data_IF_009095022998
#
_entry.id   IF_009095022998
#
_cell.length_a   1.000
_cell.length_b   1.000
_cell.length_c   1.000
_cell.angle_alpha   90.00
_cell.angle_beta   90.00
_cell.angle_gamma   90.00
#
_symmetry.space_group_name_H-M   'P 1'
#
loop_
_entity.id
_entity.type
_entity.pdbx_description
1 polymer ?
#
# COMPACT_ATOMS: atom_id res chain seq x y z
N UNK A 1 -2.15 -12.58 -10.71
CA UNK A 1 -2.60 -13.81 -11.32
C UNK A 1 -4.56 -13.46 -11.50
N UNK A 2 -4.66 -13.59 -12.36
CA UNK A 2 -6.46 -13.56 -12.39
C UNK A 2 -6.75 -14.76 -13.45
N UNK A 3 -8.27 -15.11 -13.10
CA UNK A 3 -8.57 -15.93 -14.22
C UNK A 3 -10.28 -15.56 -14.37
N UNK A 4 -10.32 -16.07 -15.55
CA UNK A 4 -11.72 -15.70 -16.19
C UNK A 4 -12.13 -17.22 -16.26
N UNK A 5 -13.71 -17.90 -15.40
CA UNK A 5 -13.83 -18.64 -15.66
C UNK A 5 -14.99 -18.44 -16.86
N UNK A 6 -15.08 -19.16 -17.94
CA UNK A 6 -16.33 -19.31 -18.75
C UNK A 6 -17.35 -20.87 -19.05
N UNK A 7 -18.67 -20.54 -18.37
CA UNK A 7 -19.43 -21.66 -18.71
C UNK A 7 -20.43 -21.31 -19.98
N UNK A 8 -20.18 -22.27 -21.15
CA UNK A 8 -20.88 -21.65 -22.36
C UNK A 8 -21.91 -21.99 -22.26
N UNK A 9 -22.10 -23.03 -21.60
CA UNK A 9 -23.38 -23.75 -21.54
C UNK A 9 -24.56 -22.87 -20.78
N UNK A 10 -24.05 -21.87 -19.75
CA UNK A 10 -25.08 -21.23 -18.91
C UNK A 10 -24.83 -19.91 -19.32
N UNK A 11 -23.82 -19.31 -20.43
CA UNK A 11 -23.56 -18.09 -20.70
C UNK A 11 -23.31 -17.12 -19.90
N UNK A 12 -22.65 -17.90 -18.79
CA UNK A 12 -22.11 -16.90 -17.68
C UNK A 12 -20.26 -17.04 -17.15
N UNK A 13 -19.29 -16.30 -17.48
CA UNK A 13 -17.98 -15.55 -16.75
C UNK A 13 -18.09 -15.62 -15.38
N UNK A 14 -17.63 -16.06 -14.64
CA UNK A 14 -16.77 -15.87 -13.58
C UNK A 14 -15.56 -15.38 -13.50
N UNK A 15 -14.94 -14.14 -12.50
CA UNK A 15 -14.34 -13.40 -12.70
C UNK A 15 -13.51 -12.13 -11.66
N UNK A 16 -12.89 -12.43 -11.69
CA UNK A 16 -12.34 -11.26 -10.67
C UNK A 16 -11.48 -10.09 -11.46
N UNK A 17 -12.04 -9.51 -12.74
CA UNK A 17 -11.50 -8.14 -13.21
C UNK A 17 -12.22 -7.50 -13.25
N UNK A 18 -13.63 -7.12 -12.90
CA UNK A 18 -14.84 -6.36 -13.41
C UNK A 18 -15.13 -6.41 -11.48
N UNK A 19 -14.64 -4.64 -10.92
CA UNK A 19 -14.98 -4.67 -9.58
C UNK A 19 -16.08 -3.79 -9.74
N UNK A 20 -16.56 -3.93 -8.48
CA UNK A 20 -17.99 -2.98 -7.86
C UNK A 20 -18.08 -1.63 -7.89
N UNK A 21 -16.84 -1.52 -8.32
CA UNK A 21 -16.39 0.25 -7.71
C UNK A 21 -15.27 0.35 -8.55
N UNK A 22 -14.51 1.14 -8.87
CA UNK A 22 -13.41 1.83 -9.70
C UNK A 22 -12.37 1.68 -9.23
N UNK A 23 -11.31 0.12 -9.82
CA UNK A 23 -10.04 -0.22 -9.17
C UNK A 23 -9.56 0.97 -9.19
N UNK A 24 -8.31 -0.04 -8.33
CA UNK A 24 -7.02 0.59 -7.92
C UNK A 24 -5.83 -0.18 -8.20
N UNK A 25 -5.39 0.18 -9.90
CA UNK A 25 -4.41 -0.34 -10.23
C UNK A 25 -3.09 -0.22 -9.33
N UNK A 26 -3.31 0.15 -7.99
CA UNK A 26 -1.72 0.40 -6.96
C UNK A 26 -2.63 0.70 -6.01
N UNK A 27 -2.63 0.10 -5.10
CA UNK A 27 -3.07 -0.19 -3.20
C UNK A 27 -2.56 0.93 -3.08
N UNK A 28 -3.17 1.96 -2.22
CA UNK A 28 -2.43 2.84 -1.37
C UNK A 28 -1.98 2.35 -0.26
N UNK A 29 -1.83 0.80 0.12
CA UNK A 29 -1.46 -0.11 0.80
C UNK A 29 0.00 -0.08 0.73
N UNK A 30 0.22 0.18 -0.18
CA UNK A 30 1.09 -0.37 -0.66
C UNK A 30 1.33 -2.24 -1.31
N UNK A 31 1.56 -1.90 -2.35
CA UNK A 31 1.55 -3.63 -3.38
C UNK A 31 2.50 -3.32 -4.55
N UNK A 32 2.86 -4.55 -5.24
CA UNK A 32 3.14 -4.04 -6.76
C UNK A 32 1.98 -3.65 -7.76
N UNK A 33 2.85 -2.76 -8.69
CA UNK A 33 2.20 -2.10 -9.48
C UNK A 33 1.82 -2.96 -10.35
N UNK A 34 -0.06 -2.85 -11.14
CA UNK A 34 -0.60 -3.63 -12.22
C UNK A 34 -0.78 -2.68 -13.28
N UNK A 35 -0.29 -2.86 -14.39
CA UNK A 35 0.26 -2.30 -15.58
C UNK A 35 -1.44 -2.21 -16.07
N UNK A 36 -2.14 -0.95 -16.09
CA UNK A 36 -3.67 -0.93 -16.69
C UNK A 36 -3.65 -1.26 -17.79
N UNK A 37 -2.38 -1.58 -19.11
CA UNK A 37 -2.46 -2.01 -20.18
C UNK A 37 -3.30 -3.67 -20.16
N UNK A 38 -2.55 -4.32 -19.03
CA UNK A 38 -2.60 -5.97 -19.02
C UNK A 38 -3.97 -6.23 -18.94
N UNK A 39 -4.84 -4.84 -17.94
CA UNK A 39 -5.61 -5.15 -17.38
C UNK A 39 -6.71 -5.38 -18.89
N UNK A 40 -6.84 -4.41 -19.34
CA UNK A 40 -7.71 -3.52 -20.58
C UNK A 40 -7.80 -5.01 -21.19
N UNK A 41 -6.59 -5.56 -21.65
CA UNK A 41 -6.38 -6.78 -22.90
C UNK A 41 -7.46 -8.27 -21.90
N UNK A 42 -7.43 -8.13 -20.56
CA UNK A 42 -8.47 -8.94 -19.62
C UNK A 42 -9.43 -9.01 -19.58
N UNK A 43 -10.13 -7.43 -19.30
CA UNK A 43 -11.12 -6.87 -19.92
C UNK A 43 -12.33 -7.25 -21.33
N UNK A 44 -11.11 -6.63 -22.13
CA UNK A 44 -11.68 -6.89 -23.59
C UNK A 44 -11.83 -8.37 -24.06
N UNK A 45 -11.26 -9.41 -23.77
CA UNK A 45 -11.29 -10.74 -23.88
C UNK A 45 -12.80 -11.37 -22.95
N UNK A 46 -12.94 -10.76 -22.05
CA UNK A 46 -14.30 -10.73 -20.96
C UNK A 46 -15.66 -10.64 -21.70
N UNK A 47 -15.39 -9.74 -22.51
CA UNK A 47 -16.31 -8.88 -23.05
C UNK A 47 -16.93 -9.62 -24.37
N UNK A 48 -15.56 -10.17 -25.19
CA UNK A 48 -15.49 -10.95 -26.26
C UNK A 48 -16.09 -12.33 -25.80
N UNK A 49 -16.14 -12.82 -24.94
CA UNK A 49 -16.89 -13.73 -24.47
C UNK A 49 -18.92 -13.75 -24.67
N UNK A 50 -18.83 -12.58 -25.02
CA UNK A 50 -20.43 -12.24 -25.11
C UNK A 50 -21.42 -12.78 -23.73
N UNK A 51 -21.46 -12.75 -22.76
CA UNK A 51 -21.88 -13.37 -21.74
C UNK A 51 -23.40 -12.94 -21.88
N UNK A 52 -24.31 -13.25 -21.00
CA UNK A 52 -25.63 -13.35 -20.02
C UNK A 52 -25.61 -12.96 -19.07
N UNK A 53 -24.27 -13.07 -18.29
CA UNK A 53 -24.39 -13.59 -16.90
C UNK A 53 -22.85 -13.46 -16.70
N UNK A 54 -22.57 -12.57 -15.94
CA UNK A 54 -21.55 -11.61 -15.55
C UNK A 54 -21.31 -12.07 -13.43
N UNK A 55 -20.53 -13.07 -13.20
CA UNK A 55 -20.33 -12.99 -11.69
C UNK A 55 -19.18 -12.81 -11.30
N UNK A 56 -19.03 -11.69 -10.74
CA UNK A 56 -17.68 -11.35 -9.85
C UNK A 56 -17.17 -12.33 -8.63
N UNK A 57 -16.02 -12.16 -8.44
CA UNK A 57 -15.53 -12.81 -7.07
C UNK A 57 -15.84 -11.73 -5.88
N UNK A 58 -16.07 -10.28 -6.17
CA UNK A 58 -16.67 -9.35 -5.82
C UNK A 58 -18.14 -8.42 -6.16
N UNK A 59 -19.00 -7.83 -5.25
CA UNK A 59 -20.08 -6.99 -5.84
C UNK A 59 -21.19 -8.16 -6.46
N UNK A 60 -22.32 -7.74 -6.91
CA UNK A 60 -23.36 -8.44 -7.07
C UNK A 60 -23.09 -9.00 -8.52
N UNK A 61 -23.87 -10.16 -9.04
CA UNK A 61 -23.96 -10.82 -10.51
C UNK A 61 -24.65 -9.51 -11.47
N UNK A 62 -24.12 -8.93 -12.49
CA UNK A 62 -24.32 -8.34 -13.93
C UNK A 62 -25.12 -9.51 -14.54
N UNK A 63 -26.60 -9.40 -15.04
CA UNK A 63 -27.47 -10.33 -15.97
C UNK A 63 -27.82 -9.32 -17.20
N UNK A 64 -28.01 -9.94 -18.30
CA UNK A 64 -28.57 -9.27 -19.38
C UNK A 64 -27.07 -9.07 -20.69
N UNK A 65 -27.01 -9.31 -21.88
CA UNK A 65 -25.97 -9.07 -22.41
C UNK A 65 -25.67 -7.54 -22.78
N UNK A 66 -26.53 -7.03 -22.71
CA UNK A 66 -26.62 -5.48 -23.22
C UNK A 66 -26.43 -4.70 -22.46
N UNK A 67 -26.85 -5.60 -21.21
CA UNK A 67 -25.99 -4.39 -20.05
C UNK A 67 -24.70 -4.80 -19.57
N UNK A 68 -24.46 -6.02 -19.40
CA UNK A 68 -22.59 -6.27 -19.37
C UNK A 68 -21.97 -5.73 -20.45
N UNK A 69 -22.44 -5.65 -21.54
CA UNK A 69 -21.60 -4.86 -22.88
C UNK A 69 -21.59 -3.40 -22.41
N UNK A 70 -22.49 -2.89 -22.05
CA UNK A 70 -22.86 -1.34 -21.39
C UNK A 70 -21.57 -0.89 -20.26
N UNK A 71 -22.44 -1.74 -19.02
CA UNK A 71 -21.31 -1.36 -18.02
C UNK A 71 -20.00 -1.48 -18.12
N UNK A 72 -20.02 -2.63 -18.67
CA UNK A 72 -18.61 -3.49 -18.41
C UNK A 72 -17.36 -2.23 -19.76
N UNK A 73 -17.70 -1.94 -20.79
CA UNK A 73 -17.18 -1.13 -21.31
C UNK A 73 -17.12 0.12 -20.75
N UNK A 74 -18.05 0.36 -19.83
CA UNK A 74 -17.86 1.88 -19.54
C UNK A 74 -16.66 1.70 -18.29
N UNK A 75 -16.23 0.59 -17.34
CA UNK A 75 -15.19 0.23 -16.55
C UNK A 75 -14.47 0.52 -17.16
N UNK A 76 -14.41 -0.22 -18.34
CA UNK A 76 -12.81 -0.45 -19.10
C UNK A 76 -12.50 0.92 -19.59
N UNK A 77 -13.10 1.84 -20.28
CA UNK A 77 -13.19 3.06 -20.80
C UNK A 77 -12.43 4.01 -19.42
N UNK A 78 -13.06 4.02 -18.47
CA UNK A 78 -12.13 4.73 -17.08
C UNK A 78 -11.26 4.46 -17.09
N UNK A 79 -10.51 2.82 -17.05
CA UNK A 79 -8.93 2.62 -16.87
C UNK A 79 -8.54 2.67 -18.05
N UNK A 80 -8.58 2.64 -19.14
CA UNK A 80 -8.02 3.40 -20.37
C UNK A 80 -7.79 4.95 -20.31
N UNK A 81 -9.04 5.82 -19.89
CA UNK A 81 -9.11 6.63 -19.57
C UNK A 81 -8.08 7.42 -18.70
N UNK A 82 -7.93 7.29 -17.61
CA UNK A 82 -6.68 7.21 -16.33
C UNK A 82 -5.41 7.01 -17.27
N UNK A 83 -5.26 5.72 -17.34
CA UNK A 83 -3.60 5.39 -17.97
C UNK A 83 -3.57 6.80 -19.21
N UNK A 84 -4.40 6.59 -19.91
CA UNK A 84 -4.20 7.76 -21.34
C UNK A 84 -3.68 8.61 -21.17
N UNK A 85 -4.91 9.77 -20.27
CA UNK A 85 -4.57 10.81 -19.63
C UNK A 85 -3.61 11.26 -18.58
N UNK A 86 -2.93 9.80 -17.64
CA UNK A 86 -1.72 10.13 -17.19
C UNK A 86 -0.39 10.25 -18.01
N UNK A 87 -0.50 9.18 -18.95
CA UNK A 87 0.56 9.31 -19.97
C UNK A 87 0.72 10.55 -20.82
N UNK A 88 -0.47 10.45 -21.63
CA UNK A 88 -0.06 11.80 -22.24
C UNK A 88 0.16 13.40 -21.55
N UNK A 89 -0.08 13.61 -19.77
CA UNK A 89 -0.07 14.87 -19.36
C UNK A 89 1.67 14.76 -18.92
N UNK A 90 1.72 13.32 -18.74
CA UNK A 90 3.16 13.08 -18.01
C UNK A 90 4.22 13.60 -19.35
N UNK A 91 4.30 13.27 -20.47
CA UNK A 91 4.57 13.84 -21.92
C UNK A 91 5.07 15.12 -21.90
N UNK A 92 3.84 15.57 -21.37
CA UNK A 92 4.05 17.01 -21.63
C UNK A 92 4.82 17.96 -20.53
N UNK A 93 5.25 17.02 -19.29
CA UNK A 93 6.04 17.57 -17.84
C UNK A 93 5.52 17.89 -17.26
N UNK A 94 4.18 17.21 -16.50
CA UNK A 94 3.21 17.55 -15.42
C UNK A 94 4.11 16.25 -14.68
N UNK A 95 3.59 17.21 -13.58
CA UNK A 95 4.42 15.96 -12.20
C UNK A 95 3.11 15.55 -11.78
N UNK A 96 3.42 14.59 -10.88
CA UNK A 96 2.39 13.81 -10.19
C UNK A 96 1.48 14.47 -9.65
N UNK A 97 1.58 15.71 -8.91
CA UNK A 97 0.48 16.59 -8.07
C UNK A 97 0.02 17.37 -9.32
N UNK A 98 0.63 17.98 -9.92
CA UNK A 98 -0.12 18.70 -10.89
C UNK A 98 -1.15 17.48 -11.79
N UNK A 99 -0.76 16.15 -12.23
CA UNK A 99 -1.66 15.16 -13.00
C UNK A 99 -3.34 14.90 -12.21
N UNK A 100 -3.10 15.03 -10.69
CA UNK A 100 -4.03 14.84 -9.65
C UNK A 100 -5.07 15.56 -9.80
N UNK A 101 -4.55 17.24 -10.29
CA UNK A 101 -4.92 17.98 -10.24
C UNK A 101 -5.87 18.86 -11.25
N UNK A 102 -5.08 18.17 -12.75
CA UNK A 102 -5.48 17.97 -13.75
C UNK A 102 -6.87 17.17 -14.26
N UNK A 103 -6.28 16.20 -13.77
CA UNK A 103 -7.03 14.98 -14.07
C UNK A 103 -8.66 14.66 -13.95
N UNK A 104 -9.65 14.37 -13.83
CA UNK A 104 -11.13 14.35 -14.01
C UNK A 104 -11.37 13.12 -14.59
N UNK A 105 -11.83 12.12 -14.15
CA UNK A 105 -13.01 11.58 -14.92
C UNK A 105 -13.95 12.13 -15.08
N UNK A 106 -14.52 12.12 -16.29
CA UNK A 106 -16.25 13.05 -16.59
C UNK A 106 -17.32 12.77 -16.09
N UNK A 107 -18.18 13.16 -15.46
CA UNK A 107 -19.04 13.01 -14.72
C UNK A 107 -20.41 11.59 -15.06
N UNK A 108 -20.32 11.38 -16.46
CA UNK A 108 -21.37 10.37 -16.81
C UNK A 108 -20.79 9.13 -15.97
N UNK A 109 -19.12 8.91 -15.54
CA UNK A 109 -18.64 7.89 -15.29
C UNK A 109 -19.25 7.91 -13.00
N UNK A 110 -19.55 8.39 -12.93
CA UNK A 110 -20.55 8.37 -11.58
C UNK A 110 -21.73 8.07 -11.99
N UNK A 111 -22.62 7.74 -12.72
CA UNK A 111 -23.65 7.11 -13.19
C UNK A 111 -23.52 5.56 -12.84
N UNK A 112 -22.70 4.94 -12.63
CA UNK A 112 -22.32 3.46 -12.14
C UNK A 112 -21.43 3.40 -11.55
N UNK A 113 -21.80 2.79 -10.32
CA UNK A 113 -20.83 2.06 -9.12
C UNK A 113 -19.84 1.31 -9.61
N UNK A 114 -19.45 0.69 -11.08
CA UNK A 114 -18.17 0.27 -11.27
C UNK A 114 -17.34 1.08 -11.66
N UNK A 115 -18.48 2.43 -11.52
CA UNK A 115 -16.81 3.64 -12.29
C UNK A 115 -16.75 4.67 -11.22
N UNK A 116 -17.54 4.95 -10.27
CA UNK A 116 -17.56 5.70 -8.82
C UNK A 116 -16.66 5.48 -8.27
N UNK A 117 -16.11 6.48 -7.64
CA UNK A 117 -14.84 6.27 -6.50
C UNK A 117 -14.97 6.58 -5.54
N UNK A 118 -15.83 5.46 -5.18
CA UNK A 118 -15.81 4.55 -4.06
C UNK A 118 -14.81 3.83 -3.26
N UNK A 119 -13.82 3.54 -3.74
CA UNK A 119 -12.74 2.24 -3.33
C UNK A 119 -11.64 3.67 -3.26
N UNK A 120 -11.39 4.37 -4.60
CA UNK A 120 -9.98 5.46 -4.27
C UNK A 120 -10.54 6.21 -5.58
N UNK A 121 -10.24 7.13 -5.65
CA UNK A 121 -10.12 8.49 -6.42
C UNK A 121 -9.01 8.44 -7.13
N UNK A 122 -9.32 9.27 -8.55
CA UNK A 122 -8.90 9.31 -9.76
C UNK A 122 -7.09 10.24 -9.27
N UNK A 123 -7.23 11.60 -9.09
CA UNK A 123 -6.54 12.13 -7.89
C UNK A 123 -4.96 11.04 -7.61
N UNK A 124 -5.49 9.58 -6.74
CA UNK A 124 -4.57 8.86 -6.39
C UNK A 124 -4.10 7.98 -7.52
N UNK A 125 -4.86 7.27 -8.51
CA UNK A 125 -5.01 6.55 -9.74
C UNK A 125 -3.93 6.91 -10.49
N UNK A 126 -3.87 8.41 -10.74
CA UNK A 126 -2.98 8.95 -11.98
C UNK A 126 -1.78 9.23 -11.08
N UNK A 127 -1.61 9.61 -9.72
CA UNK A 127 -0.37 9.05 -9.32
C UNK A 127 0.21 8.25 -9.10
N UNK A 128 -0.62 6.77 -8.90
CA UNK A 128 0.12 5.55 -9.16
C UNK A 128 0.52 5.34 -10.52
N UNK A 129 -0.44 5.47 -11.43
CA UNK A 129 0.15 5.11 -12.81
C UNK A 129 1.32 5.70 -13.09
N UNK A 130 1.49 7.31 -12.64
CA UNK A 130 2.72 7.87 -13.31
C UNK A 130 4.24 7.00 -12.31
N UNK A 131 3.66 6.69 -10.85
CA UNK A 131 4.65 6.15 -9.92
C UNK A 131 5.07 5.21 -10.45
N UNK A 132 4.19 4.22 -11.42
CA UNK A 132 4.65 2.81 -11.67
C UNK A 132 5.22 2.53 -12.63
N UNK A 133 4.86 3.65 -13.93
CA UNK A 133 6.05 3.91 -15.23
C UNK A 133 7.15 4.67 -14.99
N UNK A 134 7.39 5.76 -14.10
CA UNK A 134 8.27 6.16 -13.73
C UNK A 134 9.13 6.84 -12.64
N UNK A 135 8.44 5.98 -11.46
CA UNK A 135 9.10 5.86 -10.34
C UNK A 135 9.01 7.28 -9.32
N UNK A 136 9.21 7.55 -8.43
CA UNK A 136 9.05 8.50 -7.68
C UNK A 136 9.63 9.50 -7.71
N UNK A 137 10.58 10.19 -8.84
CA UNK A 137 11.14 11.44 -9.56
C UNK A 137 10.15 12.37 -10.22
N UNK A 138 10.06 13.30 -9.78
CA UNK A 138 8.84 14.11 -9.99
C UNK A 138 9.49 15.18 -11.38
N UNK A 139 11.06 15.23 -11.47
CA UNK A 139 11.53 16.09 -12.88
C UNK A 139 12.07 17.48 -11.41
N UNK A 140 11.44 17.46 -10.65
CA UNK A 140 11.79 18.59 -9.55
C UNK A 140 13.31 18.65 -8.80
N UNK A 141 14.60 18.80 -9.12
CA UNK A 141 15.58 18.75 -8.57
C UNK A 141 15.61 18.73 -6.80
N UNK A 142 14.54 19.64 -6.41
CA UNK A 142 14.41 19.90 -4.62
C UNK A 142 14.07 18.80 -4.04
N UNK A 143 13.56 17.76 -4.89
CA UNK A 143 12.79 16.80 -4.35
C UNK A 143 13.83 15.53 -4.64
N UNK A 144 15.54 15.10 -5.10
CA UNK A 144 15.97 14.75 -4.85
C UNK A 144 16.98 14.62 -3.53
N UNK A 145 16.51 16.10 -2.61
CA UNK A 145 17.38 15.82 -1.58
C UNK A 145 16.56 16.53 -0.63
N UNK A 146 15.75 15.98 -0.25
CA UNK A 146 14.88 15.96 1.31
C UNK A 146 15.13 16.10 2.58
N UNK A 147 15.03 17.34 2.81
CA UNK A 147 15.19 17.39 4.40
C UNK A 147 14.57 16.32 5.19
N UNK A 148 15.08 15.45 6.21
CA UNK A 148 14.34 14.55 7.43
C UNK A 148 13.09 15.37 7.65
N UNK A 149 12.37 14.90 7.47
CA UNK A 149 10.62 15.00 8.21
C UNK A 149 10.25 16.41 9.28
N UNK A 150 11.03 15.54 10.11
CA UNK A 150 11.02 16.44 11.38
C UNK A 150 11.50 17.42 11.08
N UNK A 151 13.06 17.50 10.74
CA UNK A 151 13.67 19.42 10.57
C UNK A 151 13.26 19.98 9.25
N UNK A 152 12.50 19.61 8.34
CA UNK A 152 11.50 20.01 7.35
C UNK A 152 10.76 21.07 8.39
N UNK A 153 9.96 20.00 8.95
CA UNK A 153 8.49 20.69 9.73
C UNK A 153 9.13 21.63 11.06
N UNK A 154 10.01 21.37 11.61
CA UNK A 154 10.76 22.81 12.38
C UNK A 154 11.04 24.30 11.62
N UNK A 155 11.87 23.86 10.40
CA UNK A 155 12.24 25.19 9.18
C UNK A 155 10.70 25.75 8.80
N UNK A 156 9.67 25.17 8.36
CA UNK A 156 8.83 26.00 7.85
C UNK A 156 7.82 26.19 8.81
N UNK A 157 7.74 25.83 10.39
CA UNK A 157 6.86 26.09 11.54
C UNK A 157 7.81 27.92 12.03
N UNK A 158 9.03 27.68 11.71
CA UNK A 158 9.86 28.93 12.11
C UNK A 158 9.51 30.08 10.76
N UNK A 159 9.49 29.47 9.68
CA UNK A 159 9.22 30.48 8.76
C UNK A 159 7.69 31.15 8.73
N UNK A 160 7.09 30.45 9.28
CA UNK A 160 5.52 30.72 9.26
C UNK A 160 5.41 31.69 10.48
N UNK A 161 6.37 32.11 11.12
CA UNK A 161 6.41 33.01 12.39
C UNK A 161 6.22 32.50 13.61
N UNK A 162 6.20 30.86 13.93
CA UNK A 162 6.20 29.84 14.88
C UNK A 162 5.37 29.35 15.08
N UNK A 163 5.20 28.35 16.14
CA UNK A 163 4.09 27.15 16.05
C UNK A 163 2.73 27.78 16.61
N UNK A 164 2.61 29.17 17.42
CA UNK A 164 1.39 29.02 17.79
C UNK A 164 0.64 30.27 16.50
N UNK A 165 1.64 30.56 15.49
CA UNK A 165 0.58 31.37 14.26
C UNK A 165 0.43 29.99 13.29
N UNK A 166 1.12 29.21 13.37
CA UNK A 166 0.71 27.70 12.85
C UNK A 166 -0.74 27.21 12.94
N UNK A 167 -1.01 27.57 14.32
CA UNK A 167 -2.24 26.74 15.17
C UNK A 167 -3.03 27.63 14.16
N UNK A 168 -2.81 28.79 14.36
CA UNK A 168 -4.09 29.65 14.24
C UNK A 168 -4.32 29.70 12.66
N UNK A 169 -3.30 29.67 11.71
CA UNK A 169 -3.81 29.43 10.38
C UNK A 169 -4.69 28.34 10.03
N UNK A 170 -3.69 27.11 10.58
CA UNK A 170 -4.28 26.05 10.42
C UNK A 170 -5.94 26.04 10.81
N UNK A 171 -6.57 26.22 12.36
CA UNK A 171 -7.36 26.85 12.52
C UNK A 171 -8.61 27.57 11.46
N UNK A 172 -7.87 28.53 11.09
CA UNK A 172 -8.43 29.44 9.93
C UNK A 172 -9.04 28.73 8.61
N UNK A 173 -7.66 27.99 8.02
CA UNK A 173 -8.21 27.10 7.25
C UNK A 173 -9.28 26.09 7.09
N UNK A 174 -9.27 25.33 8.41
CA UNK A 174 -10.23 24.51 8.45
C UNK A 174 -11.86 25.14 8.79
N UNK A 175 -11.76 26.62 9.26
CA UNK A 175 -13.16 27.15 9.32
C UNK A 175 -13.28 27.73 7.72
N UNK A 176 -12.60 27.74 6.75
CA UNK A 176 -12.47 28.41 5.78
C UNK A 176 -12.76 27.51 4.94
N UNK A 177 -12.66 25.98 5.19
CA UNK A 177 -12.81 24.69 4.35
C UNK A 177 -11.63 24.04 3.39
N UNK A 178 -10.28 25.14 3.89
CA UNK A 178 -9.52 24.83 3.35
C UNK A 178 -8.46 23.55 3.23
N UNK A 179 -9.23 22.42 3.58
CA UNK A 179 -8.94 21.34 4.58
C UNK A 179 -7.55 20.29 3.76
N UNK A 180 -7.14 20.69 2.36
CA UNK A 180 -5.82 20.07 2.08
C UNK A 180 -4.61 21.38 2.55
N UNK A 181 -4.57 22.36 2.71
CA UNK A 181 -3.89 23.52 3.52
C UNK A 181 -3.74 23.25 5.13
N UNK A 182 -5.24 22.83 5.13
CA UNK A 182 -4.99 22.68 6.82
C UNK A 182 -4.33 20.94 7.40
N UNK A 183 -4.34 20.57 6.33
CA UNK A 183 -4.09 19.19 6.84
C UNK A 183 -2.18 19.15 6.32
N UNK A 184 -2.15 19.99 5.35
CA UNK A 184 0.00 20.43 5.58
C UNK A 184 0.24 20.78 6.49
N UNK A 185 -0.26 21.83 7.10
CA UNK A 185 -0.02 23.05 8.63
C UNK A 185 -0.27 21.88 9.49
N UNK A 186 -1.30 21.23 10.04
CA UNK A 186 -1.24 20.24 11.01
C UNK A 186 0.19 19.65 11.08
N UNK A 187 -0.07 18.88 9.49
CA UNK A 187 1.01 18.03 9.85
C UNK A 187 2.57 18.39 10.17
N UNK A 188 2.91 19.67 9.99
CA UNK A 188 4.40 20.13 10.12
C UNK A 188 3.84 19.76 11.63
N UNK A 189 2.94 20.54 12.10
CA UNK A 189 3.25 20.99 13.78
C UNK A 189 3.07 19.40 14.47
N UNK A 190 2.36 18.22 13.77
CA UNK A 190 2.43 17.00 14.47
C UNK A 190 4.20 16.22 14.46
N UNK A 191 4.53 16.68 13.16
CA UNK A 191 6.01 16.15 12.88
C UNK A 191 7.46 16.76 13.16
N UNK A 192 7.09 17.79 14.47
CA UNK A 192 8.15 18.82 14.74
C UNK A 192 8.82 18.16 16.40
N UNK A 193 9.69 18.17 16.49
CA UNK A 193 9.81 18.19 17.54
C UNK A 193 9.86 18.62 18.83
N UNK A 194 8.79 19.56 18.95
CA UNK A 194 8.20 20.26 19.91
C UNK A 194 6.64 19.54 19.46
N UNK A 195 5.89 18.70 18.84
CA UNK A 195 4.91 18.27 18.68
C UNK A 195 4.08 18.20 20.32
N UNK A 196 2.81 18.78 20.34
CA UNK A 196 1.97 18.89 21.45
C UNK A 196 0.94 17.89 21.11
N UNK A 197 0.31 17.97 22.17
CA UNK A 197 -1.57 16.63 22.61
C UNK A 197 -2.45 18.00 21.49
N UNK A 198 -2.72 19.22 21.76
CA UNK A 198 -3.27 20.03 20.86
C UNK A 198 -2.72 20.01 19.37
N UNK A 199 -1.29 20.15 19.56
CA UNK A 199 -0.85 19.81 17.97
C UNK A 199 -1.58 18.34 17.22
N UNK A 200 -1.22 17.27 17.75
CA UNK A 200 -2.11 15.95 17.31
C UNK A 200 -3.25 15.51 17.28
N UNK A 201 -3.86 16.71 18.08
CA UNK A 201 -5.92 16.85 18.14
C UNK A 201 -5.97 17.70 16.83
N UNK A 202 -4.99 18.58 16.69
CA UNK A 202 -6.01 19.72 15.29
C UNK A 202 -5.20 18.60 14.18
N UNK A 203 -4.31 17.66 13.91
CA UNK A 203 -4.37 17.31 12.98
C UNK A 203 -5.40 16.16 12.70
N UNK A 204 -5.90 15.73 13.86
CA UNK A 204 -7.24 14.47 14.15
C UNK A 204 -8.09 14.75 13.61
N UNK A 205 -8.71 16.48 14.21
CA UNK A 205 -10.32 16.70 13.57
C UNK A 205 -9.94 17.34 12.15
N UNK A 206 -8.81 17.57 11.05
CA UNK A 206 -8.72 17.36 10.21
C UNK A 206 -8.69 16.54 9.01
N UNK A 207 -7.87 15.63 9.55
CA UNK A 207 -8.33 14.12 8.63
C UNK A 207 -10.18 13.62 8.98
N UNK A 208 -10.14 13.51 10.02
CA UNK A 208 -11.65 13.41 10.30
C UNK A 208 -12.61 13.88 9.23
N UNK A 209 -12.35 15.95 9.17
CA UNK A 209 -13.72 16.29 8.10
C UNK A 209 -13.29 15.58 6.97
N UNK A 210 -11.68 15.16 6.36
CA UNK A 210 -11.31 15.17 5.21
C UNK A 210 -12.59 13.46 4.68
N UNK A 211 -12.29 12.76 6.13
CA UNK A 211 -12.94 11.23 6.35
C UNK A 211 -14.42 11.76 6.11
N UNK A 212 -15.12 12.86 6.56
CA UNK A 212 -16.60 12.83 6.44
C UNK A 212 -17.15 13.13 4.59
N UNK A 213 -15.97 14.01 3.71
CA UNK A 213 -16.41 14.22 2.80
C UNK A 213 -15.58 13.23 1.64
N UNK A 214 -14.97 12.35 1.28
CA UNK A 214 -13.96 11.59 0.79
C UNK A 214 -15.37 10.47 0.22
N UNK A 215 -15.32 9.79 -0.63
CA UNK A 215 -16.45 9.01 -1.38
C UNK A 215 -15.65 7.90 -1.23
N UNK A 216 -14.32 7.89 -1.23
CA UNK A 216 -13.27 7.00 -1.30
C UNK A 216 -12.99 5.98 -0.12
N UNK A 217 -13.21 4.99 0.63
CA UNK A 217 -13.39 4.15 1.90
C UNK A 217 -12.29 3.98 2.25
N UNK A 218 -11.21 3.62 1.06
CA UNK A 218 -9.61 3.55 1.87
C UNK A 218 -9.05 4.69 2.17
N UNK A 219 -9.64 6.19 1.61
CA UNK A 219 -8.97 6.96 2.12
C UNK A 219 -9.80 7.69 3.43
N UNK A 220 -11.13 7.54 3.61
CA UNK A 220 -11.90 7.12 4.95
C UNK A 220 -10.83 6.73 6.21
N UNK A 221 -10.89 5.52 5.98
CA UNK A 221 -10.25 4.71 6.62
C UNK A 221 -8.99 4.88 7.04
N UNK A 222 -8.12 5.57 6.12
CA UNK A 222 -6.74 5.91 6.77
C UNK A 222 -6.69 7.30 7.65
N UNK A 223 -7.43 7.74 7.27
CA UNK A 223 -7.65 9.67 7.42
C UNK A 223 -8.15 9.44 9.25
N UNK A 224 -9.40 8.44 9.26
CA UNK A 224 -10.05 7.73 11.01
C UNK A 224 -9.17 6.91 11.65
N UNK A 225 -8.27 6.21 10.96
CA UNK A 225 -7.19 5.34 11.20
C UNK A 225 -6.17 6.11 12.66
N UNK A 226 -5.71 6.93 11.55
CA UNK A 226 -4.83 7.77 11.73
C UNK A 226 -5.19 9.26 12.74
N UNK A 227 -6.48 9.52 13.08
CA UNK A 227 -7.41 10.22 13.56
C UNK A 227 -7.66 9.32 14.96
N UNK A 228 -7.36 8.59 15.30
CA UNK A 228 -7.65 7.54 16.18
C UNK A 228 -6.44 7.56 16.85
N UNK A 229 -5.16 7.22 16.09
CA UNK A 229 -3.78 7.23 17.19
C UNK A 229 -3.61 8.57 17.39
N UNK A 230 -3.74 9.68 16.93
CA UNK A 230 -3.43 11.08 16.83
C UNK A 230 -4.20 11.41 18.42
N UNK A 231 -5.41 11.12 18.26
CA UNK A 231 -5.97 11.49 19.90
C UNK A 231 -6.11 10.31 20.82
N UNK A 232 -5.00 9.18 20.61
CA UNK A 232 -5.13 8.39 21.77
C UNK A 232 -6.34 7.10 22.15
N UNK A 233 -7.38 7.09 20.88
CA UNK A 233 -7.73 6.48 21.11
C UNK A 233 -7.65 5.41 20.44
N UNK A 234 -6.33 4.69 19.99
CA UNK A 234 -6.39 3.51 18.79
C UNK A 234 -4.55 3.69 18.85
N UNK A 235 -4.13 2.47 19.18
CA UNK A 235 -2.57 2.67 19.29
C UNK A 235 -2.20 2.09 17.89
N UNK A 236 -1.10 2.23 17.12
CA UNK A 236 -0.65 2.12 15.85
C UNK A 236 0.71 1.54 15.60
N UNK A 237 1.55 1.56 17.27
CA UNK A 237 2.98 0.91 17.45
C UNK A 237 2.85 -0.32 16.98
N UNK A 238 1.54 -0.89 17.60
CA UNK A 238 1.71 -2.40 17.45
C UNK A 238 1.86 -3.10 15.70
N UNK A 239 1.90 -2.36 14.60
CA UNK A 239 1.86 -2.41 13.50
C UNK A 239 3.06 -2.00 12.88
N UNK A 240 3.74 -1.31 13.86
CA UNK A 240 5.38 -1.22 13.36
C UNK A 240 6.59 -2.55 13.88
N UNK A 241 5.89 -3.38 14.81
CA UNK A 241 6.73 -4.43 15.03
C UNK A 241 6.37 -5.57 14.19
N UNK A 242 7.23 -6.37 13.25
CA UNK A 242 7.24 -7.45 13.30
C UNK A 242 7.41 -8.36 13.79
N UNK A 243 5.92 -9.36 13.61
CA UNK A 243 5.57 -10.24 14.62
C UNK A 243 5.10 -11.84 13.34
N UNK A 244 5.94 -12.60 13.80
CA UNK A 244 5.52 -14.00 13.37
C UNK A 244 4.64 -15.11 14.26
N UNK A 245 3.73 -15.35 13.21
CA UNK A 245 2.97 -16.22 14.02
C UNK A 245 3.38 -17.43 14.34
N UNK A 246 3.35 -18.32 15.09
CA UNK A 246 3.41 -19.95 14.92
C UNK A 246 2.63 -20.23 14.07
N UNK A 247 1.49 -20.29 13.72
CA UNK A 247 0.73 -20.71 12.73
C UNK A 247 1.20 -20.56 11.28
N UNK A 248 1.80 -19.57 11.00
CA UNK A 248 2.44 -18.71 9.37
C UNK A 248 3.43 -20.04 9.63
N UNK A 249 4.48 -19.47 10.79
CA UNK A 249 5.88 -20.50 10.75
C UNK A 249 5.46 -22.02 9.88
N UNK A 250 4.62 -22.64 10.59
CA UNK A 250 4.26 -24.20 11.17
C UNK A 250 3.92 -24.60 9.17
N UNK A 251 3.02 -23.84 8.91
CA UNK A 251 2.65 -23.84 7.20
C UNK A 251 3.66 -23.12 6.08
N UNK A 252 4.91 -22.94 6.51
CA UNK A 252 5.65 -22.52 5.57
C UNK A 252 6.59 -23.49 4.96
N UNK A 253 7.74 -23.47 4.10
CA UNK A 253 8.64 -24.40 4.04
C UNK A 253 9.77 -23.36 4.46
N UNK A 254 10.84 -24.56 4.87
CA UNK A 254 12.33 -24.22 5.73
C UNK A 254 12.52 -23.20 4.66
N UNK A 255 12.90 -22.42 3.90
CA UNK A 255 13.68 -21.73 2.94
C UNK A 255 12.75 -20.40 2.69
N UNK A 256 11.29 -20.34 2.62
CA UNK A 256 10.74 -19.10 3.15
C UNK A 256 10.91 -18.73 4.64
N UNK A 257 10.91 -19.39 5.15
CA UNK A 257 10.70 -19.50 6.95
C UNK A 257 11.97 -18.46 7.77
N UNK A 258 13.47 -19.28 6.95
CA UNK A 258 14.78 -18.70 6.98
C UNK A 258 14.84 -17.49 6.49
N UNK A 259 14.37 -17.66 4.94
CA UNK A 259 15.03 -16.50 4.38
C UNK A 259 14.22 -15.05 5.09
N UNK A 260 12.81 -14.97 5.67
CA UNK A 260 12.25 -13.90 6.20
C UNK A 260 13.10 -13.09 7.37
N UNK A 261 14.67 -14.23 7.90
CA UNK A 261 15.11 -13.00 9.04
C UNK A 261 16.18 -12.71 8.30
N UNK A 262 16.57 -12.50 6.66
CA UNK A 262 17.20 -11.91 6.45
C UNK A 262 16.83 -9.61 5.93
N UNK A 263 15.63 -9.86 6.48
CA UNK A 263 15.03 -8.19 6.72
C UNK A 263 15.22 -8.23 7.98
N UNK A 264 15.06 -8.87 8.69
CA UNK A 264 15.92 -8.58 10.62
C UNK A 264 16.70 -8.35 10.50
N UNK A 265 17.82 -8.38 10.00
CA UNK A 265 19.41 -8.09 10.12
C UNK A 265 19.44 -7.03 10.29
N UNK A 266 20.31 -6.26 11.45
CA UNK A 266 20.83 -5.50 11.95
C UNK A 266 21.72 -4.74 11.38
N UNK A 267 22.48 -4.01 10.33
CA UNK A 267 23.62 -3.99 9.51
C UNK A 267 24.38 -3.65 10.23
N UNK A 268 24.49 -3.07 11.08
CA UNK A 268 25.10 -2.53 12.41
C UNK A 268 25.45 -3.28 13.31
N UNK A 269 25.26 -4.26 13.33
CA UNK A 269 25.87 -5.63 14.66
C UNK A 269 26.39 -6.35 13.41
N UNK A 270 26.46 -6.57 12.06
CA UNK A 270 26.98 -7.69 11.10
C UNK A 270 28.18 -7.54 10.58
N UNK A 271 28.64 -6.21 10.70
CA UNK A 271 29.74 -5.36 9.66
C UNK A 271 30.79 -6.31 9.94
N UNK A 272 31.52 -6.90 11.11
CA UNK A 272 32.46 -8.07 10.92
C UNK A 272 32.21 -9.61 11.11
N UNK A 273 30.53 -10.10 10.79
CA UNK A 273 30.02 -11.49 10.86
C UNK A 273 30.45 -11.39 9.27
N UNK A 274 31.21 -12.71 9.14
CA UNK A 274 31.04 -13.29 7.76
C UNK A 274 31.58 -15.33 8.39
N UNK A 275 30.08 -15.48 8.02
CA UNK A 275 29.34 -16.52 8.87
C UNK A 275 28.21 -17.52 7.98
N UNK A 276 28.65 -18.65 7.42
CA UNK A 276 27.66 -19.95 6.93
C UNK A 276 26.58 -20.56 8.28
N UNK A 277 25.80 -20.06 8.03
CA UNK A 277 24.94 -20.67 9.23
C UNK A 277 23.75 -22.00 8.49
N UNK A 278 23.75 -23.21 8.82
CA UNK A 278 22.41 -24.31 8.36
C UNK A 278 21.42 -24.39 9.41
N UNK A 279 20.34 -24.34 8.81
CA UNK A 279 19.20 -24.83 9.64
C UNK A 279 18.33 -25.91 9.12
N UNK A 280 18.63 -26.90 10.07
CA UNK A 280 18.12 -28.24 10.17
C UNK A 280 16.68 -28.67 10.83
N UNK A 281 15.30 -28.60 10.39
CA UNK A 281 14.81 -28.84 10.83
C UNK A 281 13.96 -30.48 11.09
N UNK A 282 13.72 -31.04 12.08
CA UNK A 282 13.42 -32.34 11.94
C UNK A 282 11.85 -32.75 10.83
N UNK A 283 12.58 -33.89 10.12
CA UNK A 283 11.56 -34.00 9.01
C UNK A 283 10.79 -32.90 7.61
N UNK A 284 12.15 -31.75 7.96
CA UNK A 284 12.15 -30.81 6.88
C UNK A 284 13.42 -30.84 5.90
N UNK A 285 13.29 -30.05 4.61
CA UNK A 285 14.27 -29.46 3.63
C UNK A 285 15.48 -29.07 4.83
N UNK A 286 16.72 -28.90 4.45
CA UNK A 286 17.74 -28.07 5.64
C UNK A 286 17.79 -27.24 4.46
N UNK A 287 18.30 -25.65 5.03
CA UNK A 287 18.50 -24.66 4.34
C UNK A 287 19.62 -23.79 5.26
N UNK A 288 19.81 -22.25 4.69
CA UNK A 288 20.80 -21.96 5.51
C UNK A 288 21.04 -20.56 4.73
N UNK A 289 21.70 -19.93 5.96
CA UNK A 289 21.80 -18.21 5.65
C UNK A 289 23.54 -17.75 5.85
N UNK A 290 23.94 -17.64 4.58
CA UNK A 290 25.53 -16.93 4.80
C UNK A 290 25.47 -15.25 5.79
N UNK A 291 25.89 -14.86 6.47
CA UNK A 291 25.73 -13.43 6.65
C UNK A 291 27.38 -13.13 6.21
N UNK A 292 27.28 -12.34 5.59
CA UNK A 292 28.46 -11.16 4.83
C UNK A 292 28.09 -10.29 4.69
N UNK A 293 29.30 -8.86 4.62
CA UNK A 293 28.75 -7.86 4.29
C UNK A 293 27.98 -6.71 4.50
N UNK A 294 27.42 -7.04 5.76
CA UNK A 294 25.88 -6.89 6.57
C UNK A 294 24.64 -7.31 5.86
N UNK A 295 24.54 -8.35 5.19
CA UNK A 295 23.79 -9.14 4.39
C UNK A 295 23.25 -10.29 5.10
N UNK A 296 22.31 -11.12 5.09
CA UNK A 296 22.10 -12.41 5.01
C UNK A 296 21.54 -12.97 3.91
N UNK A 297 22.65 -13.86 3.63
CA UNK A 297 22.02 -14.37 1.56
C UNK A 297 21.21 -16.01 2.29
N UNK A 298 20.48 -16.23 1.29
CA UNK A 298 19.96 -17.47 1.76
C UNK A 298 20.41 -18.86 0.69
N UNK A 299 20.79 -19.66 1.29
CA UNK A 299 21.68 -20.76 0.94
C UNK A 299 20.82 -22.13 1.17
N UNK A 300 21.32 -23.26 0.52
CA UNK A 300 21.00 -24.48 1.02
C UNK A 300 21.41 -25.29 2.26
N UNK A 301 22.58 -24.54 2.73
CA UNK A 301 22.72 -24.74 4.32
C UNK A 301 24.24 -25.63 3.93
N UNK A 302 24.66 -26.40 3.01
CA UNK A 302 25.74 -27.41 2.44
C UNK A 302 27.24 -25.85 3.36
N UNK A 303 28.24 -26.98 3.60
CA UNK A 303 29.00 -26.04 3.94
C UNK A 303 29.51 -25.06 5.18
N UNK A 304 27.93 -25.10 5.83
CA UNK A 304 27.91 -23.92 6.76
C UNK A 304 28.89 -24.80 7.92
N UNK A 305 29.33 -23.61 8.54
CA UNK A 305 30.40 -23.77 9.74
C UNK A 305 29.76 -23.88 10.64
N UNK A 306 28.31 -23.45 10.99
CA UNK A 306 27.48 -23.69 12.25
C UNK A 306 26.40 -24.18 11.71
N UNK A 307 25.74 -25.21 12.11
CA UNK A 307 24.33 -25.82 12.26
C UNK A 307 23.50 -25.10 13.22
N UNK A 308 22.37 -25.05 13.39
CA UNK A 308 21.01 -25.30 14.01
C UNK A 308 19.83 -26.13 14.08
N UNK A 309 20.12 -27.43 14.72
CA UNK A 309 19.26 -28.23 14.46
C UNK A 309 18.01 -28.34 15.69
N UNK A 310 17.01 -27.99 15.40
CA UNK A 310 16.03 -28.53 16.11
C UNK A 310 14.53 -29.23 15.58
N UNK A 311 13.41 -29.10 16.08
CA UNK A 311 12.11 -29.15 15.58
C UNK A 311 11.55 -28.03 15.13
N UNK A 312 10.41 -27.80 13.96
CA UNK A 312 10.02 -27.07 13.60
C UNK A 312 9.38 -25.89 14.64
N UNK A 313 8.30 -27.03 15.40
CA UNK A 313 7.46 -26.54 16.69
C UNK A 313 8.36 -25.44 17.95
N UNK A 314 9.53 -25.73 18.11
CA UNK A 314 10.81 -25.29 19.16
C UNK A 314 11.19 -24.25 18.13
N UNK A 315 11.65 -23.88 16.83
CA UNK A 315 11.94 -23.01 16.10
C UNK A 315 10.59 -21.99 16.44
N UNK A 316 9.40 -22.36 15.56
CA UNK A 316 8.30 -21.53 15.97
C UNK A 316 8.09 -20.31 16.99
N UNK A 317 8.57 -21.76 18.50
CA UNK A 317 8.30 -20.75 19.63
C UNK A 317 9.09 -19.96 20.05
N UNK A 318 10.07 -19.96 19.38
CA UNK A 318 11.27 -18.98 19.70
C UNK A 318 10.77 -17.95 18.48
N UNK A 319 10.87 -17.68 17.30
CA UNK A 319 10.60 -16.82 16.70
C UNK A 319 8.95 -16.25 17.25
N UNK A 320 8.29 -16.63 17.70
CA UNK A 320 6.51 -16.59 18.50
C UNK A 320 7.27 -15.47 19.85
N UNK A 321 8.40 -15.31 20.16
CA UNK A 321 8.66 -15.23 21.33
C UNK A 321 8.21 -15.83 22.81
N UNK A 322 8.02 -17.06 22.65
CA UNK A 322 7.76 -18.26 23.76
C UNK A 322 8.70 -18.70 24.57
N UNK A 323 9.82 -18.81 23.72
CA UNK A 323 10.91 -19.74 24.07
C UNK A 323 12.03 -18.58 23.85
N UNK A 324 12.94 -18.89 24.71
CA UNK A 324 14.16 -18.43 24.00
C UNK A 324 15.52 -19.37 23.73
N UNK A 325 16.08 -18.59 22.69
CA UNK A 325 16.72 -19.43 22.11
C UNK A 325 18.38 -20.83 22.91
N UNK A 326 18.30 -19.74 24.06
CA UNK A 326 19.62 -20.63 24.71
C UNK A 326 18.62 -21.62 25.20
N UNK A 327 17.21 -21.97 25.74
CA UNK A 327 16.78 -22.97 26.26
C UNK A 327 17.04 -24.86 25.54
N UNK A 328 16.79 -24.59 23.98
CA UNK A 328 16.74 -25.67 23.38
C UNK A 328 17.08 -25.74 21.75
N UNK A 329 18.46 -25.25 21.30
CA UNK A 329 19.44 -25.52 20.33
C UNK A 329 20.71 -25.65 20.35
N UNK A 330 21.27 -26.75 20.29
CA UNK A 330 22.37 -27.68 20.17
C UNK A 330 22.98 -26.86 18.96
#
# INVERSE_FOLDING_TARGET
DSVTYWFKSLGCAVNNLVWPVLFNVFAIRGEEYRDPQIMLEGIDHLLSLNPTHLVGAHGMPISGNAEIMRRVTRYRDSIQFLWDQTVRLTNRGYTSTELGHEIRLPDFFDEDNLTSEFYGVTEHHVRQIRAGLLGWFDGDPANLFPLPREEHSNRMIAGFGGREIVRQKTNHAINADDLRWACELSSWLVNSTEATEPDRLLLAKTLRLIAQRTTAANIRNWCLTRARDLDGTFDLSRFNQHRLSRKQILSSTSENLVSILRVLLAPERASEIDTHICFSFTDRQQTGLHIRNCVACPTDGRDAEISVNCNIETWADILAGDLALLAKIN
#
